data_IF_455561067913
#
_entry.id   IF_455561067913
#
_cell.length_a   1.000
_cell.length_b   1.000
_cell.length_c   1.000
_cell.angle_alpha   90.00
_cell.angle_beta   90.00
_cell.angle_gamma   90.00
#
_symmetry.space_group_name_H-M   'P 1'
#
loop_
_entity.id
_entity.type
_entity.pdbx_description
1 polymer ?
#
# COMPACT_ATOMS: atom_id res chain seq x y z
N UNK A 1 -3.57 -13.09 -3.06
CA UNK A 1 -3.65 -12.17 -1.66
C UNK A 1 -3.62 -13.06 -0.58
N UNK A 2 -2.99 -12.69 0.66
CA UNK A 2 -3.59 -13.69 1.71
C UNK A 2 -5.09 -13.09 2.76
N UNK A 3 -5.68 -13.97 3.07
CA UNK A 3 -6.83 -12.99 3.57
C UNK A 3 -6.73 -14.02 4.86
N UNK A 4 -7.08 -13.74 5.97
CA UNK A 4 -7.53 -14.31 7.74
C UNK A 4 -9.70 -14.32 7.41
N UNK A 5 -9.81 -15.61 7.22
CA UNK A 5 -11.23 -16.62 6.93
C UNK A 5 -11.31 -17.14 8.19
N UNK A 6 -12.17 -16.89 9.37
CA UNK A 6 -12.65 -17.48 10.46
C UNK A 6 -11.45 -18.07 11.28
N UNK A 7 -10.45 -17.05 11.10
CA UNK A 7 -8.91 -18.03 11.82
C UNK A 7 -8.61 -18.90 11.09
N UNK A 8 -8.38 -18.53 10.07
CA UNK A 8 -7.88 -19.42 9.17
C UNK A 8 -6.97 -18.62 8.19
N UNK A 9 -5.67 -18.84 7.45
CA UNK A 9 -5.11 -18.04 6.97
C UNK A 9 -5.43 -18.63 5.53
N UNK A 10 -5.87 -17.65 4.02
CA UNK A 10 -6.08 -18.31 2.90
C UNK A 10 -5.32 -17.78 2.01
N UNK A 11 -5.43 -18.19 0.45
CA UNK A 11 -4.13 -17.73 -0.33
C UNK A 11 -4.81 -17.86 -1.46
N UNK A 12 -5.74 -16.62 -1.76
CA UNK A 12 -6.32 -16.27 -2.98
C UNK A 12 -5.86 -16.27 -4.30
N UNK A 13 -5.76 -16.54 -5.44
CA UNK A 13 -5.58 -16.29 -6.74
C UNK A 13 -6.40 -15.17 -7.33
N UNK A 14 -5.80 -14.15 -7.40
CA UNK A 14 -6.57 -13.14 -8.26
C UNK A 14 -6.10 -12.00 -9.09
N UNK A 15 -6.48 -11.74 -10.20
CA UNK A 15 -6.07 -10.76 -11.05
C UNK A 15 -5.94 -9.03 -10.77
N UNK A 16 -4.35 -8.62 -10.58
CA UNK A 16 -4.78 -7.21 -10.21
C UNK A 16 -3.87 -6.24 -10.84
N UNK A 17 -4.80 -5.09 -11.08
CA UNK A 17 -4.18 -4.24 -12.13
C UNK A 17 -4.19 -2.70 -10.59
N UNK A 18 -2.98 -2.35 -11.23
CA UNK A 18 -2.48 -0.84 -10.78
C UNK A 18 -3.10 0.17 -11.42
N UNK A 19 -4.06 1.33 -11.13
CA UNK A 19 -4.10 2.27 -11.82
C UNK A 19 -4.24 3.77 -10.98
N UNK A 20 -2.93 4.30 -11.27
CA UNK A 20 -2.84 5.49 -10.40
C UNK A 20 -1.70 5.21 -8.74
N UNK A 21 -2.90 5.57 -7.85
CA UNK A 21 -2.94 4.83 -6.30
C UNK A 21 -3.76 4.14 -6.29
N UNK A 22 -4.48 3.30 -7.27
CA UNK A 22 -5.69 2.67 -6.22
C UNK A 22 -5.07 1.01 -7.78
N UNK A 23 -5.23 0.07 -6.36
CA UNK A 23 -4.93 -1.49 -7.14
C UNK A 23 -6.31 -2.42 -6.95
N UNK A 24 -6.87 -2.36 -8.37
CA UNK A 24 -8.50 -2.72 -8.23
C UNK A 24 -7.53 -4.37 -8.67
N UNK A 25 -8.71 -5.69 -8.39
CA UNK A 25 -8.54 -7.05 -8.56
C UNK A 25 -9.92 -7.14 -8.96
N UNK A 26 -9.69 -8.87 -9.73
CA UNK A 26 -10.89 -9.46 -9.69
C UNK A 26 -10.36 -10.85 -9.64
N UNK A 27 -11.30 -12.08 -10.05
CA UNK A 27 -10.94 -13.39 -10.01
C UNK A 27 -10.33 -13.77 -11.28
N UNK A 28 -10.94 -13.59 -12.25
CA UNK A 28 -9.97 -13.81 -13.53
C UNK A 28 -9.97 -12.42 -14.43
N UNK A 29 -8.71 -12.29 -15.43
CA UNK A 29 -8.23 -11.60 -16.10
C UNK A 29 -9.55 -11.22 -17.38
N UNK A 30 -10.30 -11.91 -17.56
CA UNK A 30 -11.21 -12.06 -18.56
C UNK A 30 -12.72 -11.14 -18.32
N UNK A 31 -12.49 -10.70 -16.37
CA UNK A 31 -13.49 -10.63 -15.96
C UNK A 31 -13.41 -9.25 -15.80
N UNK A 32 -12.60 -8.44 -16.24
CA UNK A 32 -12.25 -6.96 -16.31
C UNK A 32 -12.86 -6.31 -17.04
N UNK A 33 -13.34 -6.67 -18.80
CA UNK A 33 -14.36 -6.32 -19.31
C UNK A 33 -15.58 -6.53 -19.42
N UNK A 34 -15.64 -7.67 -18.47
CA UNK A 34 -17.34 -8.06 -18.39
C UNK A 34 -18.10 -7.62 -17.15
N UNK A 35 -17.07 -7.52 -15.78
CA UNK A 35 -17.71 -6.70 -14.68
C UNK A 35 -17.02 -5.82 -13.95
N UNK A 36 -17.46 -5.04 -12.90
CA UNK A 36 -16.79 -4.80 -11.74
C UNK A 36 -15.70 -5.07 -11.48
N UNK A 37 -14.88 -4.48 -10.50
CA UNK A 37 -13.58 -4.96 -9.71
C UNK A 37 -14.43 -6.15 -8.81
N UNK A 38 -14.07 -7.05 -8.00
CA UNK A 38 -14.48 -7.80 -6.86
C UNK A 38 -13.77 -6.97 -5.48
N UNK A 39 -12.91 -6.28 -5.96
CA UNK A 39 -12.52 -5.06 -5.00
C UNK A 39 -11.35 -3.96 -4.80
N UNK A 40 -10.84 -3.08 -4.22
CA UNK A 40 -10.07 -2.25 -4.69
C UNK A 40 -9.61 -1.85 -3.33
N UNK A 41 -7.89 -1.49 -3.38
CA UNK A 41 -7.27 -1.31 -2.45
C UNK A 41 -5.83 0.11 -2.83
N UNK A 42 -6.91 1.12 -2.32
CA UNK A 42 -6.19 2.58 -1.94
C UNK A 42 -4.62 2.31 -1.29
N UNK A 43 -3.88 2.53 -1.96
CA UNK A 43 -2.40 3.21 -1.95
C UNK A 43 -2.53 4.71 -1.54
N UNK A 44 -3.86 6.00 -1.43
CA UNK A 44 -3.67 6.97 -0.98
C UNK A 44 -3.85 7.40 0.11
N UNK A 45 -4.61 6.00 0.45
CA UNK A 45 -5.24 5.85 1.94
C UNK A 45 -4.68 6.56 3.13
N UNK A 46 -3.41 6.30 3.32
CA UNK A 46 -2.43 6.54 4.40
C UNK A 46 -0.91 7.30 4.06
N UNK A 47 -0.25 8.43 4.32
CA UNK A 47 1.09 8.71 4.40
C UNK A 47 1.89 8.07 4.39
N UNK A 48 1.78 6.78 5.25
CA UNK A 48 3.04 6.07 6.02
C UNK A 48 2.85 4.90 5.09
N UNK A 49 2.44 4.33 4.03
CA UNK A 49 2.71 3.34 3.49
C UNK A 49 3.63 3.00 2.70
N UNK A 50 4.21 1.66 2.76
CA UNK A 50 5.43 1.15 2.54
C UNK A 50 5.26 -0.18 1.67
N UNK A 51 5.55 -0.49 0.76
CA UNK A 51 6.07 -2.02 -0.05
C UNK A 51 7.42 -2.76 0.86
N UNK A 52 7.00 -4.16 1.48
CA UNK A 52 8.46 -4.96 1.79
C UNK A 52 8.33 -6.16 1.63
N UNK A 53 9.31 -6.72 1.32
CA UNK A 53 9.47 -8.29 1.09
C UNK A 53 9.04 -8.77 2.20
N UNK A 54 8.26 -9.95 2.63
CA UNK A 54 8.39 -11.17 3.75
C UNK A 54 9.27 -11.62 3.83
N UNK A 55 9.71 -11.64 5.04
CA UNK A 55 10.91 -12.76 5.12
C UNK A 55 10.21 -14.08 5.85
N UNK A 56 11.14 -15.24 5.71
CA UNK A 56 10.83 -16.74 5.20
C UNK A 56 10.40 -17.01 6.74
N UNK A 57 11.11 -16.59 7.66
CA UNK A 57 10.47 -16.88 9.14
C UNK A 57 8.42 -16.73 9.19
N UNK A 58 8.38 -15.43 8.38
CA UNK A 58 7.00 -15.11 8.98
C UNK A 58 6.04 -15.93 7.83
N UNK A 59 6.43 -15.82 6.48
CA UNK A 59 5.89 -16.55 5.91
C UNK A 59 6.59 -17.76 4.45
N UNK A 60 6.37 -18.87 4.94
CA UNK A 60 7.02 -19.70 3.68
C UNK A 60 6.27 -20.05 2.36
N UNK A 61 5.37 -19.08 1.55
CA UNK A 61 4.90 -19.01 0.41
C UNK A 61 6.30 -18.41 -0.25
N UNK A 62 6.98 -19.03 -1.31
CA UNK A 62 8.15 -17.80 -2.48
C UNK A 62 6.88 -16.50 -2.55
N UNK A 63 8.14 -16.27 -2.79
CA UNK A 63 8.14 -14.55 -3.81
C UNK A 63 6.86 -13.56 -2.85
N UNK A 64 6.89 -13.97 -1.45
CA UNK A 64 5.81 -13.01 -0.59
C UNK A 64 6.15 -11.13 -0.40
N UNK A 65 5.74 -10.66 -0.55
CA UNK A 65 5.60 -9.10 -0.29
C UNK A 65 4.32 -9.00 0.74
N UNK A 66 4.44 -7.46 1.22
CA UNK A 66 3.73 -6.86 2.13
C UNK A 66 3.56 -5.60 1.82
N UNK A 67 2.10 -4.94 1.54
CA UNK A 67 1.94 -3.41 1.92
C UNK A 67 1.53 -3.36 3.25
N UNK A 68 2.36 -2.29 4.07
CA UNK A 68 1.80 -1.94 5.21
C UNK A 68 1.57 -0.50 5.19
N UNK A 69 0.50 -0.28 5.65
CA UNK A 69 -0.21 0.85 5.90
C UNK A 69 0.05 1.44 7.65
N UNK A 70 1.06 2.08 7.55
CA UNK A 70 0.99 3.34 9.03
C UNK A 70 -0.12 4.16 9.18
N UNK A 71 -0.81 3.82 10.11
CA UNK A 71 -1.71 5.13 10.88
C UNK A 71 -1.45 4.78 12.24
N UNK A 72 -0.82 6.47 12.72
CA UNK A 72 -1.56 6.31 14.44
C UNK A 72 -2.59 6.11 15.32
N UNK A 73 -2.46 5.47 16.27
CA UNK A 73 -3.85 4.61 16.73
C UNK A 73 -4.84 5.89 17.32
N UNK A 74 -6.10 5.50 16.46
CA UNK A 74 -7.04 6.77 17.62
C UNK A 74 -8.26 5.50 17.97
N UNK A 75 -8.66 5.20 18.70
CA UNK A 75 -9.99 4.40 19.15
C UNK A 75 -10.95 4.58 18.26
N UNK A 76 -11.46 3.93 18.44
CA UNK A 76 -13.18 3.53 17.74
C UNK A 76 -13.34 3.74 16.17
N UNK A 77 -14.71 2.47 16.13
CA UNK A 77 -15.10 2.20 14.99
C UNK A 77 -14.40 1.12 13.73
N UNK A 78 -14.31 0.14 13.82
CA UNK A 78 -14.77 -1.13 13.20
C UNK A 78 -14.31 -1.27 11.52
N UNK A 79 -12.66 -1.31 11.85
CA UNK A 79 -12.34 -2.20 10.70
C UNK A 79 -11.24 -1.61 10.06
N UNK A 80 -10.15 -0.77 10.61
CA UNK A 80 -8.62 -0.12 10.29
C UNK A 80 -7.98 -1.02 10.88
N UNK A 81 -8.16 -2.11 11.55
CA UNK A 81 -6.80 -3.00 11.44
C UNK A 81 -5.70 -3.05 10.65
N UNK A 82 -4.50 -2.19 11.45
CA UNK A 82 -3.04 -2.11 10.64
C UNK A 82 -3.33 -3.15 9.57
N UNK A 83 -3.91 -2.50 8.12
CA UNK A 83 -4.02 -3.56 7.47
C UNK A 83 -2.50 -3.96 6.27
N UNK A 84 -2.02 -4.55 7.11
CA UNK A 84 -0.51 -5.65 6.23
C UNK A 84 -1.36 -6.50 5.49
N UNK A 85 -1.32 -6.06 4.18
CA UNK A 85 -1.52 -7.25 3.30
C UNK A 85 -0.60 -7.97 2.44
N UNK A 86 -0.39 -9.29 2.50
CA UNK A 86 0.34 -10.12 1.86
C UNK A 86 0.00 -10.66 0.35
N UNK A 87 1.09 -10.38 -0.35
CA UNK A 87 1.14 -10.98 -1.88
C UNK A 87 2.12 -11.63 -2.30
N UNK A 88 1.72 -12.69 -2.99
CA UNK A 88 2.42 -13.74 -3.84
C UNK A 88 2.61 -13.37 -4.99
N UNK A 89 3.81 -13.75 -5.61
CA UNK A 89 3.86 -13.41 -7.19
C UNK A 89 4.21 -14.53 -7.40
N UNK A 90 3.96 -15.01 -8.84
CA UNK A 90 4.49 -16.28 -9.24
C UNK A 90 5.74 -16.72 -9.98
N UNK A 91 6.07 -15.37 -9.99
CA UNK A 91 8.25 -15.46 -10.08
C UNK A 91 8.54 -14.62 -9.01
N UNK A 92 10.31 -14.72 -9.35
CA UNK A 92 10.78 -13.79 -8.06
C UNK A 92 10.88 -12.01 -9.23
N UNK A 93 11.09 -12.49 -10.44
CA UNK A 93 11.15 -11.52 -11.54
C UNK A 93 9.31 -10.40 -11.46
N UNK A 94 8.33 -10.93 -11.22
CA UNK A 94 6.94 -10.50 -11.08
C UNK A 94 7.26 -9.74 -9.71
N UNK A 95 7.72 -10.58 -8.77
CA UNK A 95 7.57 -10.26 -7.47
C UNK A 95 8.53 -8.90 -7.32
N UNK A 96 9.24 -8.33 -7.90
CA UNK A 96 10.18 -7.50 -7.96
C UNK A 96 9.36 -6.05 -8.43
N UNK A 97 9.24 -6.37 -10.16
CA UNK A 97 8.18 -5.37 -10.77
C UNK A 97 7.04 -4.94 -9.72
N UNK A 98 5.61 -5.60 -9.29
CA UNK A 98 5.44 -5.79 -8.50
C UNK A 98 5.25 -4.71 -6.85
N UNK A 99 6.62 -4.75 -6.71
CA UNK A 99 7.51 -4.28 -5.28
C UNK A 99 7.57 -2.48 -5.92
N UNK A 100 8.44 -2.49 -6.82
CA UNK A 100 8.77 -1.11 -7.44
C UNK A 100 7.30 -0.49 -8.04
N UNK A 101 6.48 -0.63 -8.83
CA UNK A 101 5.90 -0.06 -9.38
C UNK A 101 4.41 0.25 -8.75
N UNK A 102 4.15 -0.28 -6.80
CA UNK A 102 3.75 -0.08 -5.98
C UNK A 102 4.63 1.09 -5.40
N UNK A 103 6.03 0.43 -5.00
CA UNK A 103 6.91 1.48 -4.56
C UNK A 103 6.89 3.18 -5.09
N UNK A 104 6.72 3.11 -6.64
CA UNK A 104 6.74 4.14 -8.01
C UNK A 104 5.31 5.00 -7.33
N UNK A 105 3.99 4.10 -7.32
CA UNK A 105 2.89 4.77 -6.97
C UNK A 105 2.62 5.24 -5.87
N UNK A 106 3.50 5.02 -4.55
CA UNK A 106 3.26 5.85 -3.40
C UNK A 106 4.18 6.63 -3.41
N UNK A 107 5.43 7.01 -3.90
CA UNK A 107 6.20 8.22 -3.85
C UNK A 107 5.61 9.20 -4.89
N UNK A 108 4.97 8.78 -6.05
CA UNK A 108 4.00 10.10 -6.75
C UNK A 108 3.37 9.93 -5.75
N UNK A 109 2.29 9.29 -5.24
CA UNK A 109 1.16 10.17 -4.52
C UNK A 109 1.68 11.13 -3.34
N UNK A 110 2.76 10.44 -2.98
CA UNK A 110 3.33 11.53 -1.66
C UNK A 110 4.13 12.96 -2.40
N UNK A 111 4.82 12.39 -3.51
CA UNK A 111 4.91 14.11 -4.30
C UNK A 111 3.91 15.01 -4.72
N UNK A 112 3.00 14.34 -5.07
CA UNK A 112 1.75 15.51 -5.67
C UNK A 112 0.88 15.99 -4.67
N UNK A 113 0.94 14.80 -3.26
CA UNK A 113 -0.14 15.29 -2.30
C UNK A 113 0.41 16.60 -1.17
N UNK A 114 2.27 16.84 -1.07
CA UNK A 114 2.43 17.85 -0.55
C UNK A 114 2.44 19.07 -1.07
N UNK A 115 2.12 19.01 -2.34
CA UNK A 115 2.02 20.15 -2.86
C UNK A 115 0.42 20.95 -2.64
N UNK A 116 -0.54 20.20 -2.45
CA UNK A 116 -2.10 20.73 -1.65
C UNK A 116 -1.69 20.89 -0.33
N UNK A 117 -0.78 21.15 0.69
CA UNK A 117 -0.85 21.07 2.04
C UNK A 117 0.01 23.22 2.29
N UNK A 118 -0.67 24.13 1.16
CA UNK A 118 -0.20 24.94 1.59
C UNK A 118 -1.51 25.86 1.63
N UNK A 119 -2.36 26.23 2.28
CA UNK A 119 -3.02 27.57 2.45
C UNK A 119 -4.52 26.74 3.79
N UNK A 120 -4.57 27.47 4.93
CA UNK A 120 -4.99 28.52 5.57
C UNK A 120 -4.71 28.64 7.18
N UNK A 121 -4.23 30.00 7.85
CA UNK A 121 -4.18 30.26 8.56
C UNK A 121 -3.66 29.89 10.19
N UNK A 122 -2.29 30.50 10.24
CA UNK A 122 -2.11 31.55 11.38
C UNK A 122 -2.37 31.00 12.75
N UNK A 123 -1.54 30.97 13.47
CA UNK A 123 -1.21 31.58 14.77
C UNK A 123 -0.20 31.50 15.90
N UNK A 124 0.92 32.35 15.71
CA UNK A 124 2.12 32.37 16.94
C UNK A 124 3.08 31.27 17.16
N UNK A 125 4.33 32.15 16.87
CA UNK A 125 5.46 32.12 17.37
C UNK A 125 5.94 30.89 18.24
N UNK A 126 6.93 30.53 17.67
CA UNK A 126 8.75 30.42 18.29
C UNK A 126 9.62 29.98 17.65
N UNK A 127 10.53 30.53 17.12
CA UNK A 127 12.39 30.56 17.00
C UNK A 127 12.61 28.75 16.68
N UNK A 128 13.62 29.30 15.80
CA UNK A 128 14.66 28.58 15.54
C UNK A 128 15.35 27.79 14.63
N UNK A 129 16.08 27.25 13.50
CA UNK A 129 17.36 26.86 13.47
C UNK A 129 16.80 26.15 12.59
N UNK A 130 17.82 26.60 11.24
CA UNK A 130 18.97 26.01 9.89
C UNK A 130 18.05 24.83 9.34
N UNK A 131 17.98 25.30 7.85
CA UNK A 131 18.42 24.15 7.03
C UNK A 131 19.27 23.18 7.39
N UNK A 132 19.23 22.07 6.26
CA UNK A 132 20.29 21.14 6.39
C UNK A 132 19.82 20.35 4.74
N UNK A 133 20.58 20.81 4.06
CA UNK A 133 20.74 20.21 2.89
C UNK A 133 22.03 19.28 2.49
N UNK A 134 21.38 17.97 1.92
CA UNK A 134 22.64 16.78 1.76
C UNK A 134 22.15 16.17 0.43
N UNK A 135 23.15 16.04 -0.24
CA UNK A 135 23.20 15.33 -1.76
C UNK A 135 23.62 14.04 -1.25
N UNK A 136 22.86 13.40 -1.61
CA UNK A 136 23.51 11.37 -2.12
C UNK A 136 22.99 11.05 -3.64
#
# INVERSE_FOLDING_TARGET
MFEMISGYGVWHRRYFVLMGCTMSYWNHPNDRESKDAEGSISLSSSSSQCVRPVKRDSCARPFTFELVSGVPQQQDAVRDTFAKRWFSADSKEERLDWMEQLNQALLDFHTWNRTSGTQSQQSNTCSGGNLRESIL
#
